data_IF_829319065251
#
_entry.id   IF_829319065251
#
_cell.length_a   1.000
_cell.length_b   1.000
_cell.length_c   1.000
_cell.angle_alpha   90.00
_cell.angle_beta   90.00
_cell.angle_gamma   90.00
#
_symmetry.space_group_name_H-M   'P 1'
#
loop_
_entity.id
_entity.type
_entity.pdbx_description
1 polymer ?
#
# COMPACT_ATOMS: atom_id res chain seq x y z
N UNK A 1 9.97 -31.82 12.48
CA UNK A 1 11.54 -31.47 12.22
C UNK A 1 11.50 -30.68 11.56
N UNK A 2 11.84 -31.31 9.99
CA UNK A 2 12.76 -30.84 8.97
C UNK A 2 11.72 -29.64 8.19
N UNK A 3 10.15 -29.17 8.86
CA UNK A 3 9.17 -28.58 8.31
C UNK A 3 9.31 -27.46 8.78
N UNK A 4 9.36 -27.23 10.21
CA UNK A 4 9.66 -26.37 11.35
C UNK A 4 10.88 -25.47 10.47
N UNK A 5 12.02 -26.40 10.62
CA UNK A 5 13.36 -25.68 9.47
C UNK A 5 13.28 -24.89 8.42
N UNK A 6 12.31 -25.38 7.35
CA UNK A 6 12.14 -24.61 6.02
C UNK A 6 11.45 -23.34 6.33
N UNK A 7 10.47 -23.76 7.54
CA UNK A 7 9.59 -22.66 7.46
C UNK A 7 11.01 -21.30 8.75
N UNK A 8 11.43 -22.30 9.11
CA UNK A 8 12.65 -20.87 9.91
C UNK A 8 13.69 -20.16 8.97
N UNK A 9 14.16 -20.85 8.01
CA UNK A 9 14.85 -20.08 7.05
C UNK A 9 14.34 -19.66 5.72
N UNK A 10 12.67 -20.00 5.50
CA UNK A 10 11.77 -18.63 4.64
C UNK A 10 11.82 -17.59 6.04
N UNK A 11 11.72 -17.56 6.73
CA UNK A 11 11.43 -16.38 8.24
C UNK A 11 12.98 -15.71 8.08
N UNK A 12 13.81 -16.52 7.83
CA UNK A 12 15.18 -15.69 8.09
C UNK A 12 15.35 -15.21 6.41
N UNK A 13 15.09 -15.74 5.55
CA UNK A 13 15.40 -15.09 4.30
C UNK A 13 14.78 -13.89 4.27
N UNK A 14 13.44 -13.62 4.67
CA UNK A 14 12.19 -12.36 5.03
C UNK A 14 12.96 -11.64 5.44
N UNK A 15 13.75 -11.96 6.19
CA UNK A 15 13.99 -10.89 7.41
C UNK A 15 15.24 -10.45 6.69
N UNK A 16 16.13 -11.26 5.81
CA UNK A 16 17.08 -10.76 5.25
C UNK A 16 16.79 -9.60 4.51
N UNK A 17 15.95 -10.34 3.50
CA UNK A 17 15.40 -9.23 2.47
C UNK A 17 14.59 -8.02 3.04
N UNK A 18 14.20 -7.80 3.91
CA UNK A 18 13.52 -6.47 4.39
C UNK A 18 14.58 -5.81 4.76
N UNK A 19 15.56 -6.08 5.67
CA UNK A 19 16.81 -5.21 5.78
C UNK A 19 17.63 -4.61 4.78
N UNK A 20 18.01 -5.73 3.35
CA UNK A 20 18.26 -4.80 2.29
C UNK A 20 17.49 -4.38 1.50
N UNK A 21 16.09 -4.36 1.61
CA UNK A 21 15.17 -3.21 1.24
C UNK A 21 14.95 -1.81 2.30
N UNK A 22 15.14 -2.00 3.51
CA UNK A 22 15.22 -0.94 4.08
C UNK A 22 17.06 -0.14 4.05
N UNK A 23 17.64 -0.66 4.17
CA UNK A 23 19.07 0.10 3.60
C UNK A 23 19.28 0.65 2.70
N UNK A 24 18.72 -0.23 1.34
CA UNK A 24 18.67 0.46 0.08
C UNK A 24 17.52 1.68 0.21
N UNK A 25 16.45 1.31 0.60
CA UNK A 25 15.74 2.25 0.01
C UNK A 25 15.94 3.69 0.84
N UNK A 26 16.64 3.21 2.65
CA UNK A 26 16.58 4.95 3.27
C UNK A 26 17.83 5.22 2.39
N UNK A 27 18.75 5.23 1.61
CA UNK A 27 19.54 5.83 1.13
C UNK A 27 19.15 6.50 0.27
N UNK A 28 17.92 5.78 -0.33
CA UNK A 28 17.26 6.39 -1.56
C UNK A 28 16.35 7.78 -1.03
N UNK A 29 15.43 7.74 -0.12
CA UNK A 29 14.63 8.16 0.81
C UNK A 29 15.37 9.60 1.21
N UNK A 30 16.92 9.05 1.62
CA UNK A 30 17.29 10.33 2.23
C UNK A 30 17.99 11.77 0.92
N UNK A 31 18.28 10.94 -0.44
CA UNK A 31 18.70 11.21 -1.41
C UNK A 31 17.46 12.36 -1.93
N UNK A 32 16.32 11.57 -1.77
CA UNK A 32 14.79 12.10 -2.12
C UNK A 32 15.02 13.58 -1.90
N UNK A 33 14.30 13.38 -0.20
CA UNK A 33 14.59 14.58 1.02
C UNK A 33 15.47 15.37 0.72
N UNK A 34 16.22 15.25 0.33
CA UNK A 34 17.40 16.76 0.17
C UNK A 34 17.09 17.61 -1.38
N UNK A 35 16.78 16.48 -2.00
CA UNK A 35 16.27 17.48 -3.14
C UNK A 35 14.60 18.16 -2.88
N UNK A 36 13.90 18.15 -2.25
CA UNK A 36 12.76 18.68 -1.64
C UNK A 36 13.26 20.20 -1.24
N UNK A 37 12.05 21.18 -2.38
CA UNK A 37 12.61 22.72 -1.99
C UNK A 37 11.99 22.52 -0.85
N UNK A 38 12.36 23.42 0.12
CA UNK A 38 12.73 23.68 1.35
C UNK A 38 11.99 24.97 1.73
N UNK A 39 11.61 25.81 0.98
CA UNK A 39 10.03 26.94 1.14
C UNK A 39 8.97 25.96 1.16
N UNK A 40 8.61 25.74 0.26
CA UNK A 40 7.10 24.87 -0.09
C UNK A 40 7.36 23.89 1.49
N UNK A 41 8.32 23.16 1.52
CA UNK A 41 8.37 22.22 2.99
C UNK A 41 7.82 22.91 3.89
N UNK A 42 8.22 24.50 4.02
CA UNK A 42 8.25 25.08 5.27
C UNK A 42 6.78 25.83 5.22
N UNK A 43 6.24 26.03 3.87
CA UNK A 43 4.98 26.40 4.24
C UNK A 43 3.88 25.44 4.87
N UNK A 44 4.19 24.14 4.58
CA UNK A 44 3.30 22.86 4.44
C UNK A 44 3.39 22.60 6.36
N UNK A 45 4.67 23.20 6.95
CA UNK A 45 4.93 22.52 8.04
C UNK A 45 4.57 23.43 8.88
N UNK A 46 4.02 24.80 8.09
CA UNK A 46 3.41 25.98 9.03
C UNK A 46 1.44 25.36 8.96
N UNK A 47 1.21 25.53 7.88
CA UNK A 47 -0.02 24.94 7.73
C UNK A 47 -0.32 23.15 8.45
N UNK A 48 -0.13 22.53 8.17
CA UNK A 48 -0.05 21.22 9.03
C UNK A 48 0.35 21.30 10.62
N UNK A 49 1.46 22.41 11.02
CA UNK A 49 1.73 22.35 12.50
C UNK A 49 2.45 21.47 12.57
N UNK A 50 3.50 21.04 11.75
CA UNK A 50 4.35 19.52 12.08
C UNK A 50 5.71 20.20 12.19
N UNK A 51 7.23 19.59 12.49
CA UNK A 51 8.41 20.30 11.94
C UNK A 51 8.52 19.62 10.53
N UNK A 52 9.38 20.85 9.97
CA UNK A 52 10.00 20.40 8.69
C UNK A 52 10.34 19.79 8.32
N UNK A 53 11.05 18.91 9.40
CA UNK A 53 12.06 17.72 9.00
C UNK A 53 10.72 16.96 8.25
N UNK A 54 9.50 16.50 9.14
CA UNK A 54 8.38 15.67 8.62
C UNK A 54 7.63 16.32 7.46
N UNK A 55 7.31 17.73 7.57
CA UNK A 55 7.16 17.80 6.41
C UNK A 55 8.00 17.62 5.01
N UNK A 56 9.29 17.97 4.80
CA UNK A 56 9.78 17.30 3.97
C UNK A 56 9.90 15.67 3.06
N UNK A 57 9.48 14.58 4.50
CA UNK A 57 9.48 13.45 4.17
C UNK A 57 8.43 13.19 3.74
N UNK A 58 7.07 13.92 4.47
CA UNK A 58 5.81 13.57 3.76
C UNK A 58 5.66 13.84 2.03
N UNK A 59 6.32 15.25 2.24
CA UNK A 59 6.56 15.99 0.84
C UNK A 59 6.97 14.66 -0.19
N UNK A 60 7.97 14.24 0.14
CA UNK A 60 8.48 12.86 -0.99
C UNK A 60 7.19 11.71 -0.97
N UNK A 61 6.69 11.22 -0.28
CA UNK A 61 5.91 10.54 -0.03
C UNK A 61 4.43 10.64 -0.97
N UNK A 62 3.72 11.77 -0.62
CA UNK A 62 3.07 12.67 -1.40
C UNK A 62 3.33 12.27 -3.11
N UNK A 63 4.68 12.98 -3.53
CA UNK A 63 4.74 13.50 -4.99
C UNK A 63 4.86 11.98 -5.45
N UNK A 64 5.50 11.45 -4.78
CA UNK A 64 5.83 9.37 -5.36
C UNK A 64 4.04 8.38 -5.09
N UNK A 65 3.43 9.24 -4.04
CA UNK A 65 1.75 9.08 -4.23
C UNK A 65 1.42 7.66 -3.36
N UNK A 66 2.50 7.38 -2.58
CA UNK A 66 2.36 6.39 -1.38
C UNK A 66 1.43 6.93 -0.45
N UNK A 67 1.64 7.87 0.19
CA UNK A 67 0.73 8.15 0.79
C UNK A 67 0.35 10.23 0.70
N UNK A 68 -0.88 10.72 1.06
CA UNK A 68 -1.43 12.05 1.20
C UNK A 68 -0.36 12.63 2.09
N UNK A 69 -0.05 14.09 1.36
CA UNK A 69 1.16 14.90 2.99
C UNK A 69 0.52 14.64 3.73
N UNK A 70 -1.28 15.44 4.02
CA UNK A 70 -1.70 15.11 5.40
C UNK A 70 -1.84 13.44 6.35
N UNK A 71 -1.77 12.79 5.74
CA UNK A 71 -1.72 11.21 6.06
C UNK A 71 -0.39 11.17 6.11
N UNK A 72 0.21 11.74 5.94
CA UNK A 72 2.05 10.60 5.95
C UNK A 72 2.20 11.82 6.90
N UNK A 73 2.30 12.96 7.41
CA UNK A 73 2.45 14.14 8.60
C UNK A 73 1.89 13.33 9.76
N UNK A 74 0.24 12.94 9.87
CA UNK A 74 -0.39 12.07 10.68
C UNK A 74 0.23 10.89 11.36
N UNK A 75 0.61 10.21 10.37
CA UNK A 75 1.43 8.81 10.62
C UNK A 75 2.82 8.90 11.62
N UNK A 76 3.38 9.95 10.87
CA UNK A 76 4.72 9.82 11.46
C UNK A 76 4.96 10.53 12.90
N UNK A 77 4.12 11.91 12.91
CA UNK A 77 3.46 12.28 14.02
C UNK A 77 3.24 11.80 15.04
N UNK A 78 2.04 10.75 14.83
CA UNK A 78 1.24 9.46 15.58
C UNK A 78 2.87 9.02 16.45
N UNK A 79 3.52 8.32 16.16
CA UNK A 79 4.54 7.67 16.24
C UNK A 79 5.57 8.20 16.90
N UNK A 80 5.95 9.74 16.64
CA UNK A 80 6.64 10.74 17.37
C UNK A 80 6.13 10.87 19.28
N UNK A 81 4.74 11.10 18.88
CA UNK A 81 4.07 11.27 19.66
C UNK A 81 3.85 9.90 21.00
N UNK A 82 3.73 8.88 20.42
CA UNK A 82 4.18 7.74 20.85
C UNK A 82 5.32 7.58 21.46
N UNK A 83 6.54 7.96 21.32
CA UNK A 83 7.58 7.68 21.85
C UNK A 83 7.61 8.22 22.84
N UNK A 84 7.42 9.42 22.79
CA UNK A 84 7.20 10.42 23.76
C UNK A 84 6.28 10.05 24.73
N UNK A 85 4.88 9.47 24.40
CA UNK A 85 4.11 8.86 26.25
C UNK A 85 4.66 7.91 26.32
N UNK A 86 5.74 6.89 25.62
CA UNK A 86 6.65 5.56 26.95
C UNK A 86 7.50 6.62 26.97
N UNK A 87 8.56 7.15 27.07
CA UNK A 87 9.24 7.62 27.99
C UNK A 87 10.89 7.83 26.75
N UNK A 88 10.52 7.25 25.68
CA UNK A 88 11.16 7.44 24.49
C UNK A 88 11.82 8.56 23.40
N UNK A 89 11.42 9.97 24.43
CA UNK A 89 10.98 11.07 22.92
C UNK A 89 12.16 11.26 22.31
N UNK A 90 11.86 11.50 21.19
CA UNK A 90 13.23 11.59 20.14
C UNK A 90 13.37 13.47 20.48
N UNK A 91 14.98 13.72 20.75
CA UNK A 91 15.37 15.14 21.08
C UNK A 91 15.05 15.95 19.92
N UNK A 92 14.23 16.91 20.44
CA UNK A 92 13.96 18.57 19.50
C UNK A 92 14.62 18.79 18.74
N UNK A 93 15.89 17.91 18.23
CA UNK A 93 16.82 18.59 17.65
C UNK A 93 16.77 18.44 15.66
N UNK A 94 16.37 19.50 15.05
CA UNK A 94 16.77 19.12 13.38
C UNK A 94 17.21 18.11 12.82
N UNK A 95 18.36 17.59 13.44
CA UNK A 95 19.10 16.27 12.92
C UNK A 95 18.14 15.10 13.60
N UNK A 96 17.83 15.12 14.81
CA UNK A 96 17.51 13.81 15.15
C UNK A 96 15.99 13.73 14.98
N UNK A 97 15.17 14.63 14.43
CA UNK A 97 13.84 14.63 13.66
C UNK A 97 14.00 14.35 12.83
N UNK A 98 14.98 14.95 11.83
CA UNK A 98 15.26 14.42 10.59
C UNK A 98 15.47 13.06 10.43
N UNK A 99 16.35 12.22 11.49
CA UNK A 99 17.06 10.90 11.33
C UNK A 99 15.31 10.05 11.59
N UNK A 100 14.73 10.64 12.42
CA UNK A 100 12.96 9.62 12.78
C UNK A 100 12.47 9.69 12.01
N UNK A 101 12.11 11.08 11.32
CA UNK A 101 11.51 11.23 9.94
C UNK A 101 11.58 9.81 8.48
N UNK A 102 12.90 10.17 8.32
CA UNK A 102 13.47 9.28 7.71
C UNK A 102 13.02 7.47 8.10
N UNK A 103 13.59 7.22 9.11
CA UNK A 103 13.17 6.29 9.62
C UNK A 103 11.74 5.42 9.47
N UNK A 104 10.84 6.29 10.03
CA UNK A 104 8.86 6.21 10.08
C UNK A 104 8.84 6.19 8.70
N UNK A 105 8.89 7.44 7.52
CA UNK A 105 8.72 7.56 6.60
C UNK A 105 9.12 6.14 5.42
N UNK A 106 10.32 5.35 5.69
CA UNK A 106 10.32 4.46 5.10
C UNK A 106 9.11 2.86 5.68
N UNK A 107 8.98 3.33 6.71
CA UNK A 107 7.75 2.10 7.18
C UNK A 107 6.74 2.74 6.85
N UNK A 108 6.15 4.07 6.54
CA UNK A 108 5.07 4.44 6.03
C UNK A 108 5.08 3.60 4.72
N UNK A 109 6.15 4.18 3.87
CA UNK A 109 6.57 3.83 2.40
C UNK A 109 6.30 2.62 2.08
N UNK A 110 7.05 1.29 2.73
CA UNK A 110 7.15 -0.21 3.01
C UNK A 110 5.64 -0.85 3.02
N UNK A 111 4.73 -0.16 4.13
CA UNK A 111 3.41 -0.81 4.66
C UNK A 111 2.79 -0.35 3.67
N UNK A 112 2.42 1.04 3.36
CA UNK A 112 1.12 2.06 2.83
C UNK A 112 1.52 1.22 1.08
N UNK A 113 2.90 1.02 0.30
CA UNK A 113 3.10 0.70 -0.55
C UNK A 113 3.23 -1.05 -1.40
N UNK A 114 4.28 -1.49 -0.54
CA UNK A 114 4.96 -2.60 -1.49
C UNK A 114 4.45 -3.46 -0.47
N UNK A 115 4.31 -3.37 0.52
CA UNK A 115 4.02 -4.61 2.16
C UNK A 115 2.23 -5.08 1.12
N UNK A 116 1.23 -3.81 1.07
CA UNK A 116 -0.08 -4.27 0.66
C UNK A 116 -0.09 -5.17 -0.25
N UNK A 117 0.49 -4.41 -1.61
CA UNK A 117 0.56 -4.95 -2.55
C UNK A 117 1.22 -6.87 -2.87
N UNK A 118 1.94 -7.03 -1.86
CA UNK A 118 2.76 -8.11 -1.76
C UNK A 118 2.06 -8.80 -0.97
N UNK A 119 1.51 -8.20 -0.06
CA UNK A 119 0.18 -9.26 0.72
C UNK A 119 -1.18 -10.04 0.22
N UNK A 120 -1.58 -8.67 -0.73
CA UNK A 120 -2.96 -9.17 -1.66
C UNK A 120 -2.13 -10.37 -2.91
N UNK A 121 -1.26 -10.36 -3.44
CA UNK A 121 -0.50 -11.04 -4.26
C UNK A 121 -0.43 -12.36 -3.71
N UNK A 122 0.23 -12.79 -2.13
CA UNK A 122 0.12 -13.98 -1.72
C UNK A 122 -1.38 -14.48 -0.92
N UNK A 123 -2.23 -13.54 -1.05
CA UNK A 123 -3.50 -13.86 -0.30
C UNK A 123 -4.71 -14.51 -1.46
N UNK A 124 -3.86 -13.80 -2.76
CA UNK A 124 -5.25 -14.92 -4.15
C UNK A 124 -4.83 -15.83 -3.83
N UNK A 125 -3.92 -16.48 -3.74
CA UNK A 125 -3.64 -18.46 -3.90
C UNK A 125 -4.70 -19.39 -2.98
N UNK A 126 -4.23 -18.35 -1.92
CA UNK A 126 -4.90 -18.98 -0.81
C UNK A 126 -6.62 -18.96 -0.22
N UNK A 127 -7.01 -17.54 -1.21
CA UNK A 127 -8.08 -17.75 -1.37
C UNK A 127 -8.86 -18.36 -2.08
N UNK A 128 -8.33 -18.70 -3.15
CA UNK A 128 -8.89 -19.86 -3.69
C UNK A 128 -9.10 -21.48 -3.27
N UNK A 129 -7.40 -21.71 -2.37
CA UNK A 129 -7.96 -22.46 -1.58
C UNK A 129 -8.73 -22.70 -0.35
N UNK A 130 -9.37 -21.44 0.38
CA UNK A 130 -10.09 -21.25 1.37
C UNK A 130 -11.78 -21.32 0.94
N UNK A 131 -11.81 -20.81 -0.90
CA UNK A 131 -13.29 -20.76 -1.56
C UNK A 131 -13.47 -22.02 -1.85
N UNK A 132 -12.84 -23.28 -2.03
CA UNK A 132 -13.17 -24.41 -2.16
C UNK A 132 -12.89 -25.25 -1.34
N UNK A 133 -13.19 -24.71 0.11
CA UNK A 133 -13.51 -25.49 1.23
C UNK A 133 -14.96 -25.43 1.79
N UNK A 134 -15.94 -24.02 1.44
CA UNK A 134 -16.72 -23.47 1.32
C UNK A 134 -18.12 -24.90 0.63
N UNK A 135 -17.85 -25.53 -0.19
CA UNK A 135 -18.10 -26.88 -0.86
C UNK A 135 -17.98 -28.22 -0.09
N UNK A 136 -19.45 -28.62 0.04
CA UNK A 136 -19.46 -29.53 1.11
C UNK A 136 -18.66 -30.51 1.02
N UNK A 137 -18.00 -31.39 0.31
CA UNK A 137 -16.79 -32.19 0.48
C UNK A 137 -15.22 -31.32 0.83
N UNK A 138 -15.15 -30.94 1.75
CA UNK A 138 -13.79 -30.80 2.13
C UNK A 138 -12.53 -32.01 2.39
N UNK A 139 -11.82 -32.46 1.84
CA UNK A 139 -11.15 -33.45 2.37
C UNK A 139 -9.89 -33.09 3.39
N UNK A 140 -9.39 -34.26 4.27
CA UNK A 140 -8.48 -34.06 5.49
C UNK A 140 -7.37 -33.25 4.68
N UNK A 141 -6.95 -33.82 3.31
CA UNK A 141 -5.58 -33.00 2.65
C UNK A 141 -5.63 -31.61 2.36
N UNK A 142 -7.09 -31.26 1.72
CA UNK A 142 -7.48 -29.86 1.28
C UNK A 142 -7.35 -29.48 2.69
N UNK A 143 -8.00 -29.27 3.96
CA UNK A 143 -7.55 -28.61 4.91
C UNK A 143 -5.88 -28.87 5.66
N UNK A 144 -5.22 -29.49 5.17
CA UNK A 144 -3.97 -29.53 5.66
C UNK A 144 -2.80 -28.43 4.90
N UNK A 145 -3.62 -28.62 3.68
CA UNK A 145 -2.82 -27.67 2.39
C UNK A 145 -3.57 -26.12 2.71
N UNK A 146 -4.58 -25.64 3.26
CA UNK A 146 -4.55 -24.77 3.74
C UNK A 146 -3.93 -24.16 4.87
N UNK A 147 -4.00 -25.18 5.65
CA UNK A 147 -3.08 -24.72 7.14
C UNK A 147 -2.24 -24.54 6.85
N UNK A 148 -1.37 -25.23 6.03
CA UNK A 148 0.33 -25.01 5.51
C UNK A 148 0.44 -24.28 4.57
N UNK A 149 -0.19 -23.52 3.71
CA UNK A 149 -0.36 -22.12 3.18
C UNK A 149 -0.94 -21.37 4.22
N UNK A 150 -1.67 -20.85 4.95
CA UNK A 150 -1.63 -20.21 6.09
C UNK A 150 -0.88 -19.76 6.80
N UNK A 151 0.11 -21.25 7.35
CA UNK A 151 0.80 -20.85 8.15
C UNK A 151 2.53 -20.12 7.17
N UNK A 152 2.32 -20.68 6.15
CA UNK A 152 3.52 -20.14 5.21
C UNK A 152 3.62 -18.86 4.75
N UNK A 153 2.50 -18.06 4.60
CA UNK A 153 1.81 -16.35 4.54
C UNK A 153 2.31 -15.90 6.27
N UNK A 154 1.89 -16.58 7.17
CA UNK A 154 1.44 -15.67 8.37
C UNK A 154 2.65 -15.55 9.20
N UNK A 155 3.27 -17.15 9.24
CA UNK A 155 4.51 -17.23 9.99
C UNK A 155 5.66 -17.22 9.10
N UNK A 156 5.71 -17.55 7.87
CA UNK A 156 7.16 -16.74 7.57
C UNK A 156 7.66 -15.89 6.46
N UNK A 157 6.14 -15.27 6.08
CA UNK A 157 6.16 -14.01 5.56
C UNK A 157 5.85 -12.51 6.51
N UNK A 158 4.64 -12.36 7.07
CA UNK A 158 3.52 -11.22 7.77
C UNK A 158 4.67 -11.21 8.89
N UNK A 159 4.90 -12.20 10.20
CA UNK A 159 5.53 -12.67 11.46
C UNK A 159 6.64 -11.75 11.42
N UNK A 160 7.86 -12.06 10.79
CA UNK A 160 9.01 -11.62 10.74
C UNK A 160 8.93 -10.05 10.34
N UNK A 161 8.25 -9.49 9.64
CA UNK A 161 7.99 -8.16 9.28
C UNK A 161 7.18 -7.65 11.05
N UNK A 162 6.31 -8.08 11.60
CA UNK A 162 5.75 -7.53 12.61
C UNK A 162 7.28 -7.29 13.89
N UNK A 163 7.93 -8.53 13.81
CA UNK A 163 8.83 -8.54 15.04
C UNK A 163 9.68 -7.74 14.80
N UNK A 164 10.51 -7.28 12.93
CA UNK A 164 11.63 -6.29 13.12
C UNK A 164 10.50 -5.29 13.18
N UNK A 165 9.62 -4.71 13.09
CA UNK A 165 8.81 -3.54 13.16
C UNK A 165 8.37 -3.17 14.70
N UNK A 166 8.51 -4.30 15.51
CA UNK A 166 8.12 -3.69 16.96
C UNK A 166 9.20 -3.71 17.40
N UNK A 167 10.83 -4.53 16.88
CA UNK A 167 12.09 -4.56 17.43
C UNK A 167 12.31 -2.98 17.40
N UNK A 168 12.08 -2.10 16.56
CA UNK A 168 12.82 -1.13 15.69
C UNK A 168 11.59 0.02 16.60
N UNK A 169 10.47 0.07 17.32
CA UNK A 169 9.41 0.76 17.52
C UNK A 169 9.80 0.61 19.24
N UNK A 170 10.23 1.11 19.93
CA UNK A 170 10.36 1.01 21.77
C UNK A 170 9.16 0.83 22.57
N UNK A 171 9.25 -0.13 23.27
CA UNK A 171 8.30 -0.06 24.10
C UNK A 171 6.50 -0.30 22.95
N UNK A 172 6.40 -0.67 21.89
CA UNK A 172 5.33 -0.93 20.97
C UNK A 172 4.43 -1.95 21.60
N UNK A 173 3.02 -1.48 21.64
CA UNK A 173 2.14 -2.52 22.03
C UNK A 173 1.46 -3.55 20.83
N UNK A 174 1.00 -4.84 21.00
CA UNK A 174 0.37 -5.20 19.42
C UNK A 174 -0.54 -3.87 18.79
N UNK A 175 -1.30 -3.62 20.15
CA UNK A 175 -2.14 -2.43 19.80
C UNK A 175 -1.62 -1.29 18.76
N UNK A 176 -0.17 -1.01 18.65
CA UNK A 176 -0.18 -0.26 18.26
C UNK A 176 0.29 -0.44 16.64
N UNK A 177 0.83 -1.88 16.42
CA UNK A 177 1.18 -3.18 15.46
C UNK A 177 -0.12 -3.32 14.50
N UNK A 178 -1.07 -3.54 15.22
CA UNK A 178 -2.56 -3.50 14.50
C UNK A 178 -2.95 -1.86 14.08
N UNK A 179 -2.42 -0.86 14.40
CA UNK A 179 -2.87 0.54 13.92
C UNK A 179 -2.19 0.79 12.85
N UNK A 180 -0.89 0.65 12.62
CA UNK A 180 0.39 0.21 11.56
C UNK A 180 -0.08 -0.68 10.36
N UNK A 181 -0.14 -1.91 10.73
CA UNK A 181 -0.41 -2.46 9.72
C UNK A 181 -2.27 -2.64 9.53
N UNK A 182 -3.11 -2.92 10.29
CA UNK A 182 -4.24 -3.37 9.80
C UNK A 182 -4.97 -2.08 9.25
N UNK A 183 -4.82 -1.04 9.25
CA UNK A 183 -5.58 0.37 8.90
C UNK A 183 -4.92 0.42 7.68
N UNK A 184 -3.51 0.33 7.04
CA UNK A 184 -3.56 0.42 5.43
C UNK A 184 -4.32 -0.58 5.03
N UNK A 185 -3.91 -1.85 5.12
CA UNK A 185 -4.92 -3.00 4.63
C UNK A 185 -6.60 -2.85 4.59
N UNK A 186 -6.95 -2.06 5.49
CA UNK A 186 -8.61 -2.20 5.16
C UNK A 186 -9.29 -0.92 5.10
N UNK A 187 -8.93 0.13 5.36
CA UNK A 187 -8.48 1.97 5.27
C UNK A 187 -10.16 1.74 5.93
N UNK A 188 -10.19 1.31 7.16
CA UNK A 188 -10.90 1.69 8.27
C UNK A 188 -10.74 2.58 9.33
N UNK A 189 -11.09 3.48 9.77
CA UNK A 189 -10.96 4.47 10.67
C UNK A 189 -10.09 4.32 11.97
N UNK A 190 -9.33 4.95 12.35
CA UNK A 190 -9.09 4.27 13.97
C UNK A 190 -9.84 4.19 15.21
N UNK A 191 -11.21 5.32 14.96
CA UNK A 191 -12.27 4.52 16.32
C UNK A 191 -12.96 3.55 15.65
N UNK A 192 -12.68 2.99 14.39
CA UNK A 192 -13.54 1.89 14.25
C UNK A 192 -12.82 0.39 13.85
N UNK A 193 -11.49 0.50 14.15
CA UNK A 193 -10.71 -0.71 13.70
C UNK A 193 -10.67 -1.33 14.57
N UNK A 194 -10.77 -1.15 16.14
CA UNK A 194 -10.53 -2.13 16.90
C UNK A 194 -11.90 -3.12 17.08
N UNK A 195 -13.17 -2.34 17.06
CA UNK A 195 -14.95 -2.63 16.85
C UNK A 195 -14.59 -3.94 15.82
N UNK A 196 -14.29 -3.55 14.56
CA UNK A 196 -14.11 -4.71 13.41
C UNK A 196 -13.32 -5.52 13.34
N UNK A 197 -12.11 -5.37 13.91
CA UNK A 197 -10.97 -6.44 14.39
C UNK A 197 -11.49 -7.21 14.95
N UNK A 198 -12.63 -6.81 16.17
CA UNK A 198 -13.28 -8.01 16.57
C UNK A 198 -13.81 -8.68 16.25
N UNK A 199 -14.80 -8.77 15.06
CA UNK A 199 -15.59 -9.01 14.38
C UNK A 199 -15.29 -9.63 13.42
N UNK A 200 -13.43 -9.77 12.70
CA UNK A 200 -12.95 -10.60 11.93
C UNK A 200 -12.24 -11.49 13.10
N UNK A 201 -11.58 -11.11 14.22
CA UNK A 201 -10.87 -11.88 14.99
C UNK A 201 -11.75 -13.78 15.21
N UNK A 202 -12.85 -13.38 15.66
CA UNK A 202 -13.81 -14.44 16.07
C UNK A 202 -14.35 -14.99 14.56
N UNK A 203 -14.50 -14.45 13.50
CA UNK A 203 -14.49 -15.27 11.83
C UNK A 203 -13.24 -15.76 12.09
N UNK A 204 -12.24 -15.85 12.39
CA UNK A 204 -11.10 -16.07 11.93
C UNK A 204 -10.91 -17.66 13.09
N UNK A 205 -11.00 -17.34 14.70
CA UNK A 205 -11.64 -18.12 15.14
C UNK A 205 -12.44 -19.58 14.78
N UNK A 206 -13.53 -19.16 14.06
CA UNK A 206 -14.35 -20.29 14.03
C UNK A 206 -14.09 -20.90 12.33
N UNK A 207 -13.10 -20.15 11.89
CA UNK A 207 -12.25 -20.19 10.27
C UNK A 207 -11.27 -21.87 10.72
N UNK A 208 -10.83 -20.94 11.66
CA UNK A 208 -9.69 -22.35 12.47
C UNK A 208 -10.16 -23.55 12.99
N UNK A 209 -11.81 -23.48 13.95
CA UNK A 209 -12.01 -24.71 14.67
C UNK A 209 -13.11 -25.86 13.82
N UNK A 210 -13.56 -24.82 12.30
CA UNK A 210 -14.06 -25.53 10.92
C UNK A 210 -13.10 -26.06 10.74
N UNK A 211 -11.22 -26.19 10.41
CA UNK A 211 -10.20 -26.49 10.31
C UNK A 211 -10.26 -28.36 10.99
N UNK A 212 -9.93 -27.46 12.43
CA UNK A 212 -9.55 -28.37 13.41
C UNK A 212 -10.64 -29.89 13.04
N UNK A 213 -12.16 -29.16 13.10
CA UNK A 213 -12.82 -30.31 13.24
C UNK A 213 -12.67 -31.13 12.24
N UNK A 214 -12.37 -31.01 11.09
CA UNK A 214 -12.47 -31.67 9.74
C UNK A 214 -11.14 -32.51 10.04
N UNK A 215 -9.60 -32.10 10.61
CA UNK A 215 -8.93 -32.40 10.70
C UNK A 215 -9.21 -33.75 11.45
N UNK A 216 -10.07 -33.66 12.40
CA UNK A 216 -10.18 -34.89 13.30
C UNK A 216 -11.01 -36.04 12.84
N UNK A 217 -11.48 -36.05 12.26
CA UNK A 217 -12.35 -37.11 11.10
C UNK A 217 -11.29 -38.13 10.72
N UNK A 218 -9.97 -37.64 10.20
CA UNK A 218 -9.02 -38.37 10.03
C UNK A 218 -8.42 -39.49 10.49
N UNK A 219 -7.95 -40.80 10.09
CA UNK A 219 -7.75 -41.98 11.25
C UNK A 219 -5.96 -41.34 11.94
N UNK A 220 -5.89 -42.37 13.09
CA UNK A 220 -4.97 -41.59 13.49
C UNK A 220 -4.02 -41.45 13.35
N UNK A 221 -3.18 -40.32 13.28
CA UNK A 221 -1.91 -39.84 12.68
C UNK A 221 -1.54 -38.86 13.42
N UNK A 222 -0.05 -38.99 14.06
CA UNK A 222 0.81 -38.28 14.80
C UNK A 222 0.95 -36.91 14.67
N UNK A 223 0.92 -36.79 13.46
CA UNK A 223 0.91 -35.62 12.22
C UNK A 223 -0.34 -34.66 12.53
N UNK A 224 -1.56 -35.34 12.33
CA UNK A 224 -2.54 -34.72 12.56
C UNK A 224 -2.87 -34.44 13.63
N UNK A 225 -2.86 -35.04 14.78
CA UNK A 225 -2.82 -34.73 16.20
C UNK A 225 -1.89 -33.26 16.39
N UNK A 226 -0.99 -33.51 16.12
CA UNK A 226 -0.04 -31.96 16.60
C UNK A 226 -0.40 -31.02 15.31
N UNK A 227 -1.54 -30.94 14.58
CA UNK A 227 -1.80 -30.01 13.56
C UNK A 227 -2.88 -29.37 14.22
N UNK A 228 -3.75 -29.99 14.52
CA UNK A 228 -5.12 -30.13 15.58
C UNK A 228 -4.96 -29.19 16.98
N UNK A 229 -3.82 -30.05 17.31
CA UNK A 229 -2.76 -29.08 18.61
C UNK A 229 -2.57 -27.95 18.34
N UNK A 230 -1.90 -27.51 17.45
CA UNK A 230 -1.31 -25.91 16.69
C UNK A 230 -2.55 -25.24 16.67
N UNK A 231 -3.18 -25.86 15.76
CA UNK A 231 -4.88 -24.94 15.75
C UNK A 231 -5.25 -24.48 16.72
N UNK A 232 -5.80 -25.27 17.66
CA UNK A 232 -6.15 -24.84 19.31
C UNK A 232 -5.48 -24.61 19.72
N UNK A 233 -4.34 -24.18 19.54
CA UNK A 233 -3.35 -23.44 20.65
C UNK A 233 -3.39 -22.28 20.16
N UNK A 234 -3.53 -22.12 18.76
CA UNK A 234 -3.95 -20.54 17.72
C UNK A 234 -5.25 -20.20 18.11
N UNK A 235 -6.09 -20.54 18.01
CA UNK A 235 -7.34 -20.28 18.39
C UNK A 235 -7.75 -19.75 19.73
N UNK A 236 -6.77 -20.35 21.20
CA UNK A 236 -6.63 -19.82 22.43
C UNK A 236 -5.81 -18.39 21.98
N UNK A 237 -5.09 -18.35 21.28
CA UNK A 237 -3.97 -17.22 21.34
C UNK A 237 -4.69 -16.51 20.91
N UNK A 238 -6.07 -16.05 19.77
CA UNK A 238 -6.78 -15.25 18.99
C UNK A 238 -7.97 -15.26 19.91
N UNK A 239 -8.01 -15.95 21.05
CA UNK A 239 -9.03 -15.68 22.17
C UNK A 239 -8.64 -14.24 23.07
N UNK A 240 -6.95 -13.89 23.41
CA UNK A 240 -6.67 -12.80 24.13
C UNK A 240 -7.32 -11.23 23.83
N UNK A 241 -6.93 -10.59 24.51
CA UNK A 241 -7.57 -9.08 23.85
C UNK A 241 -6.52 -8.90 23.15
N UNK A 242 -7.07 -7.88 21.65
CA UNK A 242 -6.60 -7.63 20.55
C UNK A 242 -5.07 -6.65 21.18
N UNK A 243 -4.93 -6.17 22.46
CA UNK A 243 -3.97 -5.22 22.58
C UNK A 243 -2.85 -6.16 22.98
N UNK A 244 -3.20 -7.64 23.80
CA UNK A 244 -2.09 -7.83 24.25
C UNK A 244 -1.80 -9.29 23.63
N UNK A 245 -2.49 -9.37 21.99
CA UNK A 245 -2.45 -10.71 21.98
C UNK A 245 -1.18 -10.76 21.27
N UNK A 246 -0.60 -12.05 20.92
CA UNK A 246 0.71 -12.56 20.69
C UNK A 246 1.18 -12.04 19.16
N UNK A 247 2.27 -12.02 18.39
CA UNK A 247 2.48 -11.64 17.18
C UNK A 247 2.31 -12.75 15.97
N UNK A 248 2.16 -13.71 16.46
CA UNK A 248 1.82 -14.70 15.61
C UNK A 248 0.69 -14.74 15.37
N UNK A 249 -0.75 -14.73 16.01
CA UNK A 249 -2.10 -14.85 16.26
C UNK A 249 -2.56 -13.58 15.62
N UNK A 250 -1.94 -12.18 15.72
CA UNK A 250 -1.94 -10.94 15.04
C UNK A 250 -1.55 -11.29 13.37
N UNK A 251 -0.41 -12.04 13.14
CA UNK A 251 0.05 -12.34 11.85
C UNK A 251 -0.96 -13.07 11.35
N UNK A 252 -1.44 -13.93 11.55
CA UNK A 252 -2.39 -14.50 11.55
C UNK A 252 -3.93 -14.07 10.99
N UNK A 253 -4.32 -13.20 12.17
CA UNK A 253 -5.60 -12.12 11.90
C UNK A 253 -5.50 -10.71 10.54
N UNK A 254 -4.13 -11.08 10.71
CA UNK A 254 -3.50 -9.33 9.54
C UNK A 254 -3.53 -10.50 8.20
N UNK A 255 -3.43 -11.85 8.19
CA UNK A 255 -3.97 -12.63 6.74
C UNK A 255 -4.94 -13.06 6.49
N UNK A 256 -6.34 -12.76 7.58
CA UNK A 256 -7.53 -13.02 7.50
C UNK A 256 -8.30 -11.59 7.22
N UNK A 257 -7.85 -10.67 7.40
CA UNK A 257 -8.48 -9.50 6.85
C UNK A 257 -7.98 -8.77 5.71
N UNK A 258 -6.68 -9.18 5.30
CA UNK A 258 -5.92 -8.92 4.18
C UNK A 258 -6.99 -9.10 2.96
N UNK A 259 -7.23 -7.88 1.60
CA UNK A 259 -8.32 -7.92 0.84
C UNK A 259 -7.98 -9.02 -0.01
N UNK A 260 -9.06 -9.85 0.05
CA UNK A 260 -9.09 -11.00 -1.05
C UNK A 260 -9.67 -10.11 -2.08
N UNK A 261 -9.13 -10.99 -3.50
CA UNK A 261 -9.21 -10.70 -5.15
C UNK A 261 -11.35 -10.77 -5.00
N UNK A 262 -11.28 -9.67 -4.90
CA UNK A 262 -13.02 -9.97 -5.38
C UNK A 262 -13.11 -10.21 -6.87
N UNK A 263 -13.46 -11.40 -6.82
CA UNK A 263 -13.67 -12.16 -8.94
C UNK A 263 -14.84 -11.02 -9.10
N UNK A 264 -14.98 -10.55 -10.18
CA UNK A 264 -15.99 -10.12 -10.61
C UNK A 264 -17.46 -10.93 -10.31
N UNK A 265 -18.65 -9.98 -10.14
CA UNK A 265 -19.97 -10.85 -10.07
C UNK A 265 -20.36 -11.81 -11.15
N UNK A 266 -20.05 -12.52 -11.91
CA UNK A 266 -20.12 -13.50 -12.46
C UNK A 266 -19.58 -14.71 -12.40
N UNK A 267 -19.65 -15.58 -11.04
CA UNK A 267 -19.20 -16.57 -10.26
C UNK A 267 -19.99 -17.76 -11.33
N UNK A 268 -19.06 -18.40 -12.46
CA UNK A 268 -19.57 -19.94 -13.00
C UNK A 268 -18.41 -20.57 -11.94
N UNK A 269 -19.14 -21.70 -11.50
CA UNK A 269 -18.37 -22.83 -10.26
C UNK A 269 -17.13 -23.57 -11.22
N UNK A 270 -17.54 -23.34 -13.13
CA UNK A 270 -16.18 -24.75 -13.46
C UNK A 270 -15.20 -23.66 -13.74
N UNK A 271 -14.97 -22.81 -13.43
CA UNK A 271 -13.93 -21.53 -13.47
C UNK A 271 -13.03 -21.91 -12.88
N UNK A 272 -12.15 -22.38 -12.62
CA UNK A 272 -10.66 -22.39 -11.65
C UNK A 272 -9.93 -21.36 -12.31
N UNK A 273 -9.54 -20.43 -12.01
CA UNK A 273 -8.87 -19.59 -12.58
C UNK A 273 -6.94 -20.33 -12.93
N UNK A 274 -6.97 -20.85 -13.23
CA UNK A 274 -5.41 -21.55 -13.73
C UNK A 274 -4.67 -20.66 -14.60
N UNK A 275 -4.71 -19.56 -15.11
CA UNK A 275 -4.21 -18.62 -16.12
C UNK A 275 -4.46 -17.31 -15.19
N UNK A 276 -2.74 -16.98 -15.25
CA UNK A 276 -2.82 -14.72 -15.17
C UNK A 276 -3.87 -14.86 -16.25
N UNK A 277 -4.94 -14.56 -15.75
CA UNK A 277 -5.69 -13.10 -16.61
C UNK A 277 -4.86 -12.06 -17.04
N UNK A 278 -4.33 -12.43 -18.10
CA UNK A 278 -3.96 -11.33 -19.13
C UNK A 278 -4.76 -10.79 -19.55
N UNK A 279 -5.54 -9.93 -19.12
CA UNK A 279 -6.54 -9.11 -19.64
C UNK A 279 -6.70 -9.10 -21.43
N UNK A 280 -7.84 -9.83 -22.09
CA UNK A 280 -8.20 -9.72 -23.35
C UNK A 280 -7.74 -7.74 -23.89
N UNK A 281 -6.66 -7.73 -24.16
CA UNK A 281 -6.25 -6.58 -24.80
C UNK A 281 -6.11 -5.16 -24.03
N UNK A 282 -6.66 -5.40 -22.73
CA UNK A 282 -6.11 -4.35 -21.84
C UNK A 282 -5.07 -4.96 -21.03
N UNK A 283 -3.61 -4.47 -21.28
CA UNK A 283 -2.25 -4.60 -20.28
C UNK A 283 -2.91 -3.54 -19.63
N UNK A 284 -3.07 -3.80 -18.09
CA UNK A 284 -2.49 -2.68 -17.07
C UNK A 284 -1.45 -2.35 -17.82
N UNK A 285 -0.99 -0.61 -17.63
CA UNK A 285 0.08 -0.53 -18.21
C UNK A 285 0.96 -0.88 -17.12
N UNK A 286 2.20 -1.33 -17.72
CA UNK A 286 3.52 -1.29 -15.91
C UNK A 286 3.57 -0.22 -16.06
N UNK A 287 3.46 -0.09 -14.73
CA UNK A 287 3.21 1.06 -13.50
C UNK A 287 4.68 1.70 -13.10
N UNK A 288 5.45 2.07 -14.28
CA UNK A 288 6.84 2.42 -14.41
C UNK A 288 7.01 3.79 -14.75
N UNK A 289 6.15 4.39 -15.29
CA UNK A 289 6.08 6.01 -15.59
C UNK A 289 4.83 6.39 -15.23
N UNK A 290 5.35 8.20 -14.82
CA UNK A 290 4.08 8.87 -14.03
C UNK A 290 2.80 8.96 -15.47
N UNK A 291 2.99 8.85 -16.20
CA UNK A 291 1.91 8.80 -17.18
C UNK A 291 1.20 7.21 -17.23
N UNK A 292 1.51 6.20 -16.78
CA UNK A 292 0.99 5.15 -16.69
C UNK A 292 -0.43 5.16 -15.71
N UNK A 293 -0.12 5.82 -14.87
CA UNK A 293 -1.08 6.64 -13.48
C UNK A 293 -1.77 7.41 -14.51
N UNK A 294 -1.44 8.12 -14.98
CA UNK A 294 -2.31 9.59 -15.74
C UNK A 294 -3.19 9.21 -16.68
N UNK A 295 -3.31 8.06 -17.89
CA UNK A 295 -3.66 7.08 -18.56
C UNK A 295 -4.65 6.36 -17.96
N UNK A 296 -4.41 5.72 -16.55
CA UNK A 296 -5.49 5.38 -15.95
C UNK A 296 -6.33 6.04 -15.32
N UNK A 297 -6.04 7.31 -14.61
CA UNK A 297 -7.10 8.45 -13.83
C UNK A 297 -7.68 9.18 -15.16
N UNK A 298 -6.86 9.12 -16.44
CA UNK A 298 -7.85 9.65 -17.45
C UNK A 298 -9.12 8.62 -17.66
N UNK A 299 -8.88 7.55 -17.67
CA UNK A 299 -9.86 6.58 -18.03
C UNK A 299 -10.91 6.26 -16.75
N UNK A 300 -10.57 6.49 -15.90
CA UNK A 300 -11.66 6.71 -14.48
C UNK A 300 -12.46 7.94 -14.49
N UNK A 301 -11.91 9.02 -15.33
CA UNK A 301 -12.44 10.36 -14.66
C UNK A 301 -14.23 10.20 -14.96
N UNK A 302 -14.00 9.70 -16.32
CA UNK A 302 -15.64 9.36 -17.07
C UNK A 302 -16.85 9.06 -15.69
N UNK A 303 -16.27 8.06 -14.86
CA UNK A 303 -17.56 7.89 -13.50
C UNK A 303 -17.80 8.35 -12.29
N UNK A 304 -17.10 9.20 -12.59
CA UNK A 304 -17.26 10.60 -11.59
C UNK A 304 -18.02 11.47 -11.99
N UNK A 305 -19.27 12.15 -10.91
CA UNK A 305 -20.05 13.36 -11.10
C UNK A 305 -19.01 14.72 -11.96
N UNK A 306 -19.84 15.43 -12.85
CA UNK A 306 -18.96 16.04 -13.93
C UNK A 306 -18.27 16.99 -13.03
N UNK A 307 -18.90 17.57 -11.98
CA UNK A 307 -18.11 18.38 -11.13
C UNK A 307 -16.93 18.05 -10.16
N UNK A 308 -16.84 16.85 -10.03
CA UNK A 308 -15.71 16.40 -9.14
C UNK A 308 -14.60 15.64 -10.46
N UNK A 309 -14.86 15.17 -11.23
CA UNK A 309 -13.82 14.85 -12.95
C UNK A 309 -13.09 15.73 -13.30
N UNK A 310 -13.15 17.57 -13.25
CA UNK A 310 -12.67 18.07 -13.34
C UNK A 310 -11.86 18.46 -12.21
N UNK A 311 -12.03 18.58 -10.88
CA UNK A 311 -11.43 18.40 -9.94
C UNK A 311 -10.12 17.71 -9.46
N UNK A 312 -10.65 16.14 -10.07
CA UNK A 312 -10.03 14.74 -9.75
C UNK A 312 -8.92 14.93 -11.17
N UNK A 313 -9.32 15.32 -12.00
CA UNK A 313 -8.04 14.66 -13.44
C UNK A 313 -7.09 16.51 -13.51
N UNK A 314 -7.46 17.71 -12.79
CA UNK A 314 -6.59 18.96 -12.35
C UNK A 314 -5.48 18.21 -11.08
N UNK A 315 -6.13 17.59 -9.99
CA UNK A 315 -5.19 16.94 -8.84
C UNK A 315 -4.06 16.20 -9.08
N UNK A 316 -4.31 14.63 -10.31
CA UNK A 316 -3.99 13.84 -10.97
C UNK A 316 -2.95 14.37 -11.88
N UNK A 317 -3.26 15.29 -12.97
CA UNK A 317 -2.18 16.11 -13.76
C UNK A 317 -1.00 16.83 -12.97
N UNK A 318 -1.65 17.77 -12.02
CA UNK A 318 -0.60 18.44 -11.18
C UNK A 318 0.14 17.38 -10.72
N UNK A 319 -0.05 15.93 -9.61
CA UNK A 319 1.00 15.23 -9.75
C UNK A 319 2.07 15.03 -10.50
N UNK A 320 1.26 14.73 -11.45
CA UNK A 320 2.44 14.53 -12.77
C UNK A 320 3.44 15.32 -13.07
N UNK A 321 3.04 16.48 -13.15
CA UNK A 321 3.78 17.53 -13.30
C UNK A 321 4.72 17.72 -11.54
N UNK A 322 4.10 18.19 -10.54
CA UNK A 322 5.29 17.69 -9.42
C UNK A 322 6.43 16.96 -10.09
N UNK A 323 5.64 15.54 -10.01
CA UNK A 323 7.24 14.06 -10.71
C UNK A 323 8.07 14.34 -11.05
N UNK A 324 7.45 15.00 -12.52
CA UNK A 324 8.58 15.36 -13.53
C UNK A 324 9.38 16.50 -13.62
N UNK A 325 8.54 17.87 -12.30
CA UNK A 325 9.38 18.63 -12.05
C UNK A 325 10.75 17.80 -11.39
N UNK A 326 10.70 17.07 -10.22
CA UNK A 326 11.03 16.63 -9.57
C UNK A 326 12.86 15.55 -10.11
N UNK A 327 12.38 15.53 -11.35
CA UNK A 327 13.16 14.39 -12.50
C UNK A 327 14.08 15.74 -13.06
N UNK A 328 14.23 17.10 -12.80
CA UNK A 328 14.50 18.62 -13.37
C UNK A 328 14.45 18.72 -15.08
N UNK A 329 12.49 18.27 -15.37
CA UNK A 329 12.58 18.95 -16.47
C UNK A 329 11.57 20.27 -16.23
N UNK A 330 12.19 21.37 -16.77
CA UNK A 330 11.06 22.76 -17.16
C UNK A 330 9.91 22.26 -17.52
N UNK A 331 9.66 23.56 -17.08
CA UNK A 331 7.68 23.37 -17.57
C UNK A 331 7.27 23.35 -18.68
N UNK A 332 8.16 24.01 -19.62
CA UNK A 332 7.41 24.22 -20.89
C UNK A 332 7.98 22.35 -21.76
N UNK A 333 9.03 21.70 -20.59
CA UNK A 333 9.21 20.44 -21.46
C UNK A 333 8.33 19.53 -20.81
N UNK A 334 8.06 19.64 -19.60
CA UNK A 334 7.13 19.11 -18.57
C UNK A 334 5.30 18.70 -19.61
N UNK A 335 5.09 19.88 -20.06
CA UNK A 335 3.89 20.08 -20.72
C UNK A 335 4.11 19.73 -22.35
N UNK A 336 5.09 19.38 -23.11
CA UNK A 336 5.49 18.94 -24.15
C UNK A 336 5.05 17.51 -23.95
N UNK A 337 6.32 17.05 -23.13
CA UNK A 337 6.15 15.27 -22.96
C UNK A 337 4.79 14.87 -22.51
N UNK A 338 4.14 15.35 -21.76
CA UNK A 338 2.52 15.00 -21.15
C UNK A 338 1.67 15.10 -22.52
N UNK A 339 1.44 16.23 -23.50
CA UNK A 339 1.22 15.96 -24.37
C UNK A 339 1.48 15.14 -25.58
N UNK A 340 2.62 14.86 -25.86
CA UNK A 340 3.09 13.75 -26.55
C UNK A 340 2.83 12.46 -26.03
N UNK A 341 3.23 12.04 -24.81
CA UNK A 341 2.75 10.66 -23.98
C UNK A 341 1.25 10.69 -24.07
N UNK A 342 0.44 11.69 -23.98
CA UNK A 342 -0.84 11.39 -24.02
C UNK A 342 -1.75 11.22 -25.64
N UNK A 343 -1.25 11.98 -26.44
CA UNK A 343 -1.72 11.53 -27.86
C UNK A 343 -0.81 10.03 -28.30
N UNK A 344 0.34 9.67 -27.69
CA UNK A 344 0.65 8.42 -28.24
C UNK A 344 -0.29 7.28 -27.62
N UNK A 345 -0.08 7.24 -26.13
CA UNK A 345 -1.07 6.14 -25.68
C UNK A 345 -2.82 6.07 -26.31
N UNK A 346 -3.30 7.50 -26.26
CA UNK A 346 -4.61 7.45 -26.83
C UNK A 346 -4.48 6.98 -28.43
N UNK A 347 -3.85 7.51 -28.71
CA UNK A 347 -3.81 7.25 -30.23
C UNK A 347 -4.42 8.55 -31.27
N UNK A 348 -4.38 9.38 -30.89
CA UNK A 348 -4.87 11.00 -30.92
C UNK A 348 -4.08 11.13 -32.86
N UNK A 349 -4.63 11.25 -33.17
CA UNK A 349 -4.65 11.27 -34.29
C UNK A 349 -4.69 12.97 -35.02
N UNK A 350 -3.73 13.30 -36.02
CA UNK A 350 -3.98 14.47 -36.81
C UNK A 350 -3.86 16.02 -35.38
N UNK A 351 -2.67 16.05 -34.82
CA UNK A 351 -2.37 16.72 -33.91
C UNK A 351 -1.35 18.05 -34.06
N UNK A 352 -1.63 18.99 -33.93
CA UNK A 352 -0.57 19.55 -34.18
C UNK A 352 0.46 20.33 -33.08
N UNK A 353 1.77 19.82 -33.07
CA UNK A 353 2.35 19.84 -31.42
C UNK A 353 3.04 21.48 -31.95
N UNK A 354 3.48 21.84 -32.78
CA UNK A 354 3.87 23.19 -32.73
C UNK A 354 2.63 23.95 -32.77
N UNK A 355 1.39 24.39 -32.60
CA UNK A 355 0.47 25.03 -32.47
C UNK A 355 -0.10 25.18 -31.40
N UNK A 356 0.25 23.59 -30.09
CA UNK A 356 -0.33 23.56 -29.09
C UNK A 356 1.21 24.39 -28.16
N UNK A 357 1.98 23.87 -28.91
CA UNK A 357 2.90 24.66 -27.95
C UNK A 357 3.23 25.80 -28.01
N UNK A 358 3.08 26.47 -29.17
CA UNK A 358 2.68 28.33 -29.58
C UNK A 358 1.45 28.80 -28.48
N UNK A 359 0.33 28.28 -28.10
CA UNK A 359 -0.83 28.24 -27.42
C UNK A 359 -0.13 27.98 -26.08
N UNK A 360 0.43 27.00 -25.47
CA UNK A 360 1.16 27.05 -24.37
C UNK A 360 1.90 28.32 -23.69
N UNK A 361 3.14 28.81 -24.54
CA UNK A 361 3.75 29.66 -24.44
C UNK A 361 3.21 31.06 -24.45
N UNK A 362 2.31 31.59 -25.02
CA UNK A 362 2.09 32.30 -24.97
C UNK A 362 0.56 32.36 -22.82
N UNK A 363 0.29 31.32 -22.89
CA UNK A 363 -0.25 31.49 -21.71
C UNK A 363 0.56 31.42 -20.23
N UNK A 364 1.87 30.93 -20.65
CA UNK A 364 3.11 30.70 -19.96
C UNK A 364 3.44 32.08 -19.43
N UNK A 365 3.41 32.99 -20.98
CA UNK A 365 3.94 34.52 -20.84
C UNK A 365 3.36 35.17 -19.77
N UNK A 366 2.01 35.02 -20.03
CA UNK A 366 0.83 35.73 -18.81
C UNK A 366 0.82 35.64 -17.42
N UNK A 367 1.83 34.22 -17.09
CA UNK A 367 1.36 33.82 -15.60
C UNK A 367 2.63 34.11 -14.45
N UNK A 368 2.34 34.60 -13.67
CA UNK A 368 3.57 34.82 -12.35
C UNK A 368 3.71 33.58 -12.07
N UNK A 369 5.65 33.71 -11.80
CA UNK A 369 6.20 32.13 -11.25
C UNK A 369 5.62 30.98 -10.86
N UNK A 370 4.49 31.54 -9.64
CA UNK A 370 3.81 31.09 -8.68
C UNK A 370 2.40 30.46 -9.33
N UNK A 371 2.10 30.94 -10.28
CA UNK A 371 0.81 30.14 -11.22
C UNK A 371 1.33 29.36 -12.32
N UNK A 372 2.35 29.11 -12.38
CA UNK A 372 2.91 27.96 -13.82
C UNK A 372 2.82 26.77 -13.46
N UNK A 373 2.60 26.37 -12.76
CA UNK A 373 2.32 24.67 -12.33
C UNK A 373 0.49 24.70 -12.43
N UNK A 374 -0.29 25.76 -11.89
CA UNK A 374 -1.07 25.39 -12.26
C UNK A 374 -2.19 25.89 -13.57
N UNK A 375 -0.99 26.67 -14.73
CA UNK A 375 -1.58 26.71 -15.73
C UNK A 375 -1.00 25.86 -16.81
N UNK A 376 0.08 25.44 -16.53
CA UNK A 376 0.51 23.90 -16.90
C UNK A 376 -0.47 22.83 -16.52
N UNK A 377 -1.47 22.55 -15.60
CA UNK A 377 -1.99 21.08 -15.28
C UNK A 377 -3.30 21.77 -15.77
N UNK A 378 -3.68 22.79 -15.84
CA UNK A 378 -5.07 23.39 -17.06
C UNK A 378 -4.86 23.43 -17.88
N UNK A 379 -3.78 23.69 -18.95
CA UNK A 379 -3.65 23.21 -19.99
C UNK A 379 -3.58 21.76 -20.35
N UNK A 380 -3.32 21.26 -19.77
CA UNK A 380 -2.97 19.24 -20.18
C UNK A 380 -4.57 18.99 -20.16
N UNK A 381 -5.30 19.35 -18.79
CA UNK A 381 -7.05 19.44 -18.00
C UNK A 381 -7.46 19.28 -19.51
N UNK A 382 -7.59 20.82 -20.59
CA UNK A 382 -8.24 21.14 -21.75
C UNK A 382 -7.74 20.49 -23.21
N UNK A 383 -6.71 20.09 -22.94
CA UNK A 383 -6.22 18.88 -24.06
C UNK A 383 -6.37 17.71 -23.67
N UNK A 384 -6.70 17.43 -22.51
CA UNK A 384 -7.46 16.27 -22.60
C UNK A 384 -8.90 15.90 -22.68
N UNK A 385 -10.14 16.79 -22.36
CA UNK A 385 -11.22 17.62 -22.73
C UNK A 385 -11.68 17.40 -24.02
N UNK A 386 -10.38 18.31 -24.74
CA UNK A 386 -10.89 18.57 -26.69
C UNK A 386 -10.31 17.54 -27.26
N UNK A 387 -9.59 16.92 -26.91
CA UNK A 387 -9.06 15.69 -27.84
C UNK A 387 -9.49 14.10 -27.66
N UNK A 388 -10.16 14.26 -26.12
CA UNK A 388 -10.27 12.58 -25.82
C UNK A 388 -11.87 12.74 -25.62
N UNK A 389 -12.22 13.42 -24.67
CA UNK A 389 -13.59 13.27 -24.34
C UNK A 389 -15.00 13.74 -25.11
N UNK A 390 -13.89 14.65 -26.26
CA UNK A 390 -15.07 15.38 -26.94
C UNK A 390 -14.99 14.84 -28.22
N UNK A 391 -14.70 13.88 -28.55
CA UNK A 391 -14.56 12.36 -29.65
C UNK A 391 -16.05 11.35 -29.16
#
# INVERSE_FOLDING_TARGET
MQRDSELKEMAVSSRQRLVQEFADNYTDLQVRSDRIDVERARQFAGELSCPLQIAIVAEVLDMEGVLGRKAAVQKISRELQRRASVGESVPNLPGNIMEFALKEGQWVEYIEGRFVGDLERKTRDLANLEEALDQEKMTVESAITVLRHRREVAEAYILPILETWVREHPKASTGDVMVAFCQPLTNWGPSTLRGKLNRKKRRNQAFFRLLAHRLAGAEDSATIDFSIKRVNDLVNALDADIETMDLQALAHLILHIAPRPTGRGDKSPYVQFTGQSSRGNKTEPDMDSPFDFLERDIHLAPRRQEREQDSFLREKIARVIRVLRYKDHDIEKIVELSIREIADRFSLSDMDFERLADEFEENLSMASMDEREAVAAKFIHEFIKKYYYER
#
